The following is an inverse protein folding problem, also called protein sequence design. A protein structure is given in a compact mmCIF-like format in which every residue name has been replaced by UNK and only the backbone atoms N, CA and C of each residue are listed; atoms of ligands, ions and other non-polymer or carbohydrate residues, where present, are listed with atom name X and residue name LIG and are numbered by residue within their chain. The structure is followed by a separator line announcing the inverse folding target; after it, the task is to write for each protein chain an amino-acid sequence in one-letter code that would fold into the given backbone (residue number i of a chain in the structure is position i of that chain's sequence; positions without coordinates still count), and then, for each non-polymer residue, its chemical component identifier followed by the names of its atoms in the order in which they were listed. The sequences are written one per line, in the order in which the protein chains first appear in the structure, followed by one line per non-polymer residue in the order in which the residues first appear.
data_IF_218793108962
#
_entry.id   IF_218793108962
#
_cell.length_a   1.000
_cell.length_b   1.000
_cell.length_c   1.000
_cell.angle_alpha   90.00
_cell.angle_beta   90.00
_cell.angle_gamma   90.00
#
_symmetry.space_group_name_H-M   'P 1'
#
loop_
_entity.id
_entity.type
_entity.pdbx_description
1 polymer ?
#
# COMPACT_ATOMS: atom_id res chain seq x y z
N UNK A 1 25.97 -7.55 -0.01
CA UNK A 1 25.43 -6.57 0.84
C UNK A 1 24.49 -5.54 -0.05
N UNK A 2 24.40 -5.17 -1.28
CA UNK A 2 23.26 -4.25 -2.11
C UNK A 2 22.36 -4.93 -1.99
N UNK A 3 21.44 -6.38 -2.41
CA UNK A 3 20.22 -6.99 -2.42
C UNK A 3 20.10 -6.51 -0.77
N UNK A 4 20.83 -7.22 0.67
CA UNK A 4 20.14 -7.00 1.69
C UNK A 4 19.80 -5.41 1.72
N UNK A 5 20.54 -4.86 1.46
CA UNK A 5 20.17 -3.60 1.60
C UNK A 5 18.75 -2.64 0.93
N UNK A 6 18.89 -3.25 0.21
CA UNK A 6 17.41 -2.81 -1.15
C UNK A 6 16.55 -3.61 -0.13
N UNK A 7 16.58 -4.82 -0.05
CA UNK A 7 15.39 -5.49 0.38
C UNK A 7 14.77 -4.77 1.51
N UNK A 8 15.59 -4.88 2.63
CA UNK A 8 15.24 -3.88 3.75
C UNK A 8 14.73 -2.19 3.90
N UNK A 9 15.09 -1.59 2.68
CA UNK A 9 14.63 -0.31 2.14
C UNK A 9 13.30 -0.35 1.22
N UNK A 10 12.95 -1.58 0.50
CA UNK A 10 12.02 -1.80 -0.06
C UNK A 10 11.12 -1.98 0.81
N UNK A 11 11.20 -3.07 1.39
CA UNK A 11 10.42 -3.23 2.79
C UNK A 11 9.44 -2.22 3.87
N UNK A 12 10.64 -1.71 4.12
CA UNK A 12 10.26 -1.09 5.67
C UNK A 12 10.57 0.29 5.03
N UNK A 13 10.86 0.52 4.25
CA UNK A 13 10.92 2.98 4.10
C UNK A 13 10.48 3.63 2.79
N UNK A 14 10.24 2.47 1.71
CA UNK A 14 10.24 2.92 0.22
C UNK A 14 8.27 2.75 0.32
N UNK A 15 7.40 3.79 0.30
CA UNK A 15 6.24 3.95 0.25
C UNK A 15 5.79 4.19 -1.15
N UNK A 16 5.20 2.92 -1.62
CA UNK A 16 4.13 2.53 -2.78
C UNK A 16 3.04 3.24 -3.10
N UNK A 17 3.06 4.29 -4.24
CA UNK A 17 1.88 4.83 -4.60
C UNK A 17 0.91 3.44 -4.80
N UNK A 18 1.25 2.35 -5.30
CA UNK A 18 0.17 1.72 -5.95
C UNK A 18 -0.61 0.73 -4.62
N UNK A 19 -0.11 1.15 -3.17
CA UNK A 19 -0.69 0.61 -2.33
C UNK A 19 -0.86 1.97 -1.04
N UNK A 20 -1.37 3.24 -1.82
CA UNK A 20 -2.17 4.22 -0.58
C UNK A 20 -0.70 4.70 0.24
N UNK A 21 0.72 4.92 -0.51
CA UNK A 21 1.43 5.12 0.19
C UNK A 21 2.06 4.24 1.38
N UNK A 22 1.37 3.54 1.47
CA UNK A 22 2.30 2.44 2.50
C UNK A 22 3.45 1.75 2.05
N UNK A 23 4.70 1.12 2.73
CA UNK A 23 5.42 0.41 2.72
C UNK A 23 4.85 -0.64 2.38
N UNK A 24 5.54 -2.19 2.04
CA UNK A 24 5.06 -3.79 1.57
C UNK A 24 5.19 -4.33 3.15
N UNK A 25 6.26 -4.12 3.99
CA UNK A 25 5.59 -4.45 5.80
C UNK A 25 4.58 -4.42 6.37
N UNK A 26 4.10 -2.39 6.20
CA UNK A 26 2.85 -2.38 6.41
C UNK A 26 1.66 -3.00 6.07
N UNK A 27 1.68 -3.46 4.65
CA UNK A 27 0.64 -4.17 4.20
C UNK A 27 0.72 -5.67 4.71
N UNK A 28 2.21 -6.67 4.91
CA UNK A 28 2.65 -8.01 5.21
C UNK A 28 1.85 -7.91 6.46
N UNK A 29 1.87 -6.96 7.32
CA UNK A 29 1.58 -7.58 8.98
C UNK A 29 0.52 -6.78 9.57
N UNK A 30 -0.15 -6.27 8.27
CA UNK A 30 -1.61 -5.42 8.35
C UNK A 30 -1.76 -4.01 8.96
N UNK A 31 -0.60 -3.38 9.18
CA UNK A 31 -0.41 -2.11 9.52
C UNK A 31 -1.54 -0.95 9.19
N UNK A 32 -1.68 -1.34 7.63
CA UNK A 32 -2.41 -0.41 6.39
C UNK A 32 -3.43 0.32 7.16
N UNK A 33 -4.12 -0.41 8.07
CA UNK A 33 -5.83 0.52 7.76
C UNK A 33 -5.39 1.38 9.12
N UNK A 34 -4.65 0.77 9.84
CA UNK A 34 -4.89 1.82 11.25
C UNK A 34 -3.89 3.13 10.43
N UNK A 35 -2.79 3.36 9.82
CA UNK A 35 -2.02 4.06 9.55
C UNK A 35 -2.61 4.83 8.60
N UNK A 36 -3.49 4.26 7.64
CA UNK A 36 -4.49 5.30 6.94
C UNK A 36 -5.59 5.98 7.89
N UNK A 37 -6.04 5.37 8.73
CA UNK A 37 -7.25 6.16 9.83
C UNK A 37 -6.34 7.14 10.65
N UNK A 38 -4.93 7.08 10.88
CA UNK A 38 -4.04 7.74 11.60
C UNK A 38 -3.33 9.15 10.39
N UNK A 39 -3.14 8.81 9.53
CA UNK A 39 -3.77 10.13 8.16
C UNK A 39 -4.46 10.71 7.80
N UNK A 40 -5.64 10.25 8.18
CA UNK A 40 -7.10 10.63 7.89
C UNK A 40 -6.78 11.87 8.92
N UNK A 41 -7.12 11.62 10.33
CA UNK A 41 -7.14 12.44 11.28
C UNK A 41 -6.17 13.45 10.96
N UNK A 42 -4.81 13.32 10.95
CA UNK A 42 -3.88 14.48 10.87
C UNK A 42 -4.39 15.31 9.77
N UNK A 43 -4.95 14.77 8.79
CA UNK A 43 -4.91 15.60 7.53
C UNK A 43 -6.20 16.39 7.87
N UNK A 44 -7.33 15.53 8.45
CA UNK A 44 -8.72 16.91 8.49
C UNK A 44 -8.39 17.46 9.57
N UNK A 45 -7.47 17.21 10.54
CA UNK A 45 -6.64 18.62 11.59
C UNK A 45 -6.25 19.66 11.27
N UNK A 46 -5.29 19.39 10.32
CA UNK A 46 -4.75 19.97 9.39
C UNK A 46 -5.51 21.12 8.79
N UNK A 47 -6.50 20.69 7.81
CA UNK A 47 -6.94 20.99 7.04
C UNK A 47 -8.37 22.25 7.78
N UNK A 48 -8.98 21.91 9.18
CA UNK A 48 -9.61 22.81 9.82
C UNK A 48 -8.72 23.84 11.06
N UNK A 49 -7.30 23.40 11.06
CA UNK A 49 -6.58 24.48 11.86
C UNK A 49 -6.62 25.44 10.81
N UNK A 50 -6.00 25.20 9.19
CA UNK A 50 -5.78 26.23 8.25
C UNK A 50 -6.32 25.75 6.78
N UNK A 51 -7.86 26.32 7.07
CA UNK A 51 -8.15 26.03 5.86
C UNK A 51 -7.62 26.98 4.65
N UNK A 52 -7.03 28.20 4.59
CA UNK A 52 -6.72 29.03 3.39
C UNK A 52 -5.14 28.33 2.75
N UNK A 53 -5.01 27.12 3.73
CA UNK A 53 -3.30 26.17 2.80
C UNK A 53 -3.96 25.16 2.27
N UNK A 54 -5.32 25.11 2.24
CA UNK A 54 -5.89 23.61 1.20
C UNK A 54 -7.11 23.77 0.27
N UNK A 55 -6.93 23.57 -0.89
CA UNK A 55 -7.71 23.75 -1.92
C UNK A 55 -9.18 22.93 -1.88
N UNK A 56 -8.80 22.15 -1.53
CA UNK A 56 -10.18 20.79 -1.40
C UNK A 56 -10.08 20.23 -0.09
N UNK A 57 -11.16 19.78 0.29
CA UNK A 57 -11.33 18.97 1.51
C UNK A 57 -11.06 17.33 1.22
N UNK A 58 -11.31 17.05 0.09
CA UNK A 58 -11.35 15.54 -0.39
C UNK A 58 -10.26 14.71 -0.01
N UNK A 59 -10.31 13.44 0.37
CA UNK A 59 -9.04 12.59 0.98
C UNK A 59 -8.11 12.59 -1.08
N UNK A 60 -7.15 12.87 -1.08
CA UNK A 60 -6.37 12.33 -2.06
C UNK A 60 -6.50 11.00 -2.18
N UNK A 61 -6.74 10.69 -3.86
CA UNK A 61 -6.98 9.47 -3.95
C UNK A 61 -5.47 8.60 -4.38
N UNK A 62 -4.48 9.46 -4.52
CA UNK A 62 -3.30 8.66 -3.98
C UNK A 62 -2.82 7.65 -2.94
N UNK A 63 -3.61 8.06 -1.85
CA UNK A 63 -4.11 7.67 -0.39
C UNK A 63 -5.03 6.17 -0.33
N UNK A 64 -5.77 6.45 -1.64
CA UNK A 64 -6.73 5.19 -1.42
C UNK A 64 -6.09 3.72 -1.69
N UNK A 65 -6.28 2.69 -0.48
CA UNK A 65 -5.22 1.60 -0.48
C UNK A 65 -6.16 0.29 -0.87
N UNK A 66 -5.91 0.09 -2.30
CA UNK A 66 -7.04 -0.61 -2.80
C UNK A 66 -6.91 -2.31 -2.46
N UNK A 67 -8.17 -3.41 -2.41
CA UNK A 67 -7.75 -4.72 -1.64
C UNK A 67 -7.14 -5.56 -2.22
N UNK A 68 -6.73 -4.94 -3.40
CA UNK A 68 -6.06 -6.16 -4.44
C UNK A 68 -5.36 -5.17 -5.57
N UNK A 69 -3.59 -5.37 -5.63
CA UNK A 69 -2.70 -4.78 -6.31
C UNK A 69 -1.77 -6.27 -7.29
N UNK A 70 -1.10 -6.02 -8.32
CA UNK A 70 -0.80 -6.86 -8.65
C UNK A 70 0.95 -5.91 -9.58
N UNK A 71 2.07 -6.64 -9.31
CA UNK A 71 2.94 -6.24 -10.71
C UNK A 71 3.04 -6.96 -11.64
N UNK A 72 2.66 -8.58 -11.81
CA UNK A 72 2.52 -9.05 -13.05
C UNK A 72 1.55 -10.09 -12.84
N UNK A 73 0.04 -9.65 -13.01
CA UNK A 73 -1.18 -10.61 -12.14
C UNK A 73 -1.18 -11.71 -13.22
N UNK A 74 -0.83 -12.31 -12.62
CA UNK A 74 -1.49 -13.45 -13.53
C UNK A 74 -2.35 -14.13 -14.60
N UNK A 75 -2.27 -14.59 -15.68
CA UNK A 75 -3.50 -14.90 -16.40
C UNK A 75 -4.46 -15.61 -15.48
N UNK A 76 -5.93 -15.19 -15.63
CA UNK A 76 -6.85 -15.25 -15.13
C UNK A 76 -7.26 -16.87 -15.86
N UNK A 77 -6.28 -18.49 -16.14
CA UNK A 77 -6.55 -19.43 -16.33
C UNK A 77 -8.00 -20.33 -15.79
N UNK A 78 -8.70 -20.79 -16.70
CA UNK A 78 -9.57 -21.72 -16.78
C UNK A 78 -8.09 -22.94 -16.85
N UNK A 79 -7.97 -23.68 -15.64
CA UNK A 79 -7.92 -25.48 -15.68
C UNK A 79 -6.84 -25.30 -14.18
N UNK A 80 -7.71 -26.54 -13.33
CA UNK A 80 -6.78 -26.62 -12.54
C UNK A 80 -5.44 -27.74 -12.49
N UNK A 81 -4.30 -26.85 -12.02
CA UNK A 81 -3.17 -27.74 -12.06
C UNK A 81 -3.59 -29.29 -11.15
N UNK A 82 -3.68 -30.44 -11.88
CA UNK A 82 -3.68 -31.56 -10.88
C UNK A 82 -1.86 -31.63 -10.87
N UNK A 83 -1.68 -31.49 -9.29
CA UNK A 83 -0.95 -32.74 -8.87
C UNK A 83 -0.25 -33.77 -9.29
N UNK A 84 0.73 -34.05 -10.08
CA UNK A 84 1.61 -34.93 -10.35
C UNK A 84 3.09 -34.89 -9.51
N UNK A 85 3.34 -35.39 -8.23
CA UNK A 85 4.07 -36.05 -7.58
C UNK A 85 4.64 -37.46 -8.22
N UNK A 86 5.88 -37.03 -8.77
CA UNK A 86 6.86 -38.17 -9.32
C UNK A 86 7.71 -38.44 -8.31
N UNK A 87 8.21 -39.84 -7.72
CA UNK A 87 9.17 -40.51 -6.71
C UNK A 87 10.29 -40.20 -7.34
#
# INVERSE_FOLDING_TARGET
QFMELFTNWYNHEHRHTGIGLHTPADVHYGLATDKATNRRTVLTDARARHPHRFCTTTTPKILDLPDTVWINRPAQDATQETDTTAA
#
